data_IF_555868194059
#
_entry.id   IF_555868194059
#
_cell.length_a   1.000
_cell.length_b   1.000
_cell.length_c   1.000
_cell.angle_alpha   90.00
_cell.angle_beta   90.00
_cell.angle_gamma   90.00
#
_symmetry.space_group_name_H-M   'P 1'
#
loop_
_entity.id
_entity.type
_entity.pdbx_description
1 polymer ?
#
# COMPACT_ATOMS: atom_id res chain seq x y z
N UNK A 1 46.25 -19.94 -5.03
CA UNK A 1 45.13 -21.18 -5.85
C UNK A 1 44.01 -21.37 -5.21
N UNK A 2 43.04 -21.32 -5.41
CA UNK A 2 41.70 -21.41 -5.24
C UNK A 2 40.67 -20.38 -5.82
N UNK A 3 40.42 -20.49 -7.47
CA UNK A 3 39.34 -20.27 -7.87
C UNK A 3 38.21 -20.48 -8.27
N UNK A 4 37.27 -19.57 -7.47
CA UNK A 4 35.76 -19.88 -7.17
C UNK A 4 35.10 -19.46 -8.97
N UNK A 5 34.53 -20.56 -9.78
CA UNK A 5 34.27 -20.73 -10.46
C UNK A 5 32.45 -20.38 -10.62
N UNK A 6 31.97 -19.38 -10.58
CA UNK A 6 30.26 -19.26 -10.69
C UNK A 6 30.23 -19.30 -12.04
N UNK A 7 29.77 -20.18 -12.78
CA UNK A 7 28.78 -20.51 -13.71
C UNK A 7 27.54 -19.94 -13.71
N UNK A 8 27.16 -18.85 -14.35
CA UNK A 8 26.16 -18.41 -15.47
C UNK A 8 24.92 -18.95 -14.94
N UNK A 9 23.60 -18.96 -14.15
CA UNK A 9 22.68 -18.82 -14.48
C UNK A 9 21.84 -17.60 -15.10
N UNK A 10 21.78 -17.75 -15.98
CA UNK A 10 20.93 -16.90 -17.06
C UNK A 10 19.36 -16.70 -16.49
N UNK A 11 19.09 -16.43 -15.78
CA UNK A 11 17.68 -15.70 -15.27
C UNK A 11 17.58 -14.83 -16.77
N UNK A 12 16.84 -14.93 -17.17
CA UNK A 12 16.18 -13.90 -18.05
C UNK A 12 15.71 -12.44 -17.16
N UNK A 13 16.32 -11.84 -17.09
CA UNK A 13 15.78 -10.32 -16.25
C UNK A 13 14.49 -9.84 -16.85
N UNK A 14 13.37 -10.22 -16.88
CA UNK A 14 12.21 -9.11 -17.17
C UNK A 14 12.74 -7.64 -16.65
N UNK A 15 12.65 -6.61 -17.51
CA UNK A 15 12.98 -5.28 -16.79
C UNK A 15 11.78 -4.96 -16.00
N UNK A 16 12.98 -4.40 -15.08
CA UNK A 16 11.86 -4.17 -13.39
C UNK A 16 11.16 -3.50 -13.63
N UNK A 17 11.01 -2.64 -14.76
CA UNK A 17 9.62 -1.55 -15.33
C UNK A 17 8.14 -2.43 -15.62
N UNK A 18 8.25 -3.95 -15.93
CA UNK A 18 6.85 -4.66 -15.83
C UNK A 18 6.35 -5.31 -15.05
N UNK A 19 7.23 -5.30 -14.10
CA UNK A 19 6.86 -5.83 -12.55
C UNK A 19 5.52 -4.74 -11.76
N UNK A 20 6.58 -3.70 -11.69
CA UNK A 20 5.81 -2.53 -11.08
C UNK A 20 4.56 -1.72 -11.76
N UNK A 21 4.37 -2.03 -12.98
CA UNK A 21 3.32 -2.19 -13.78
C UNK A 21 2.29 -3.17 -13.72
N UNK A 22 2.44 -4.56 -13.37
CA UNK A 22 1.57 -5.42 -12.84
C UNK A 22 1.15 -5.45 -11.15
N UNK A 23 1.76 -4.51 -10.55
CA UNK A 23 1.18 -4.57 -9.32
C UNK A 23 0.32 -3.31 -9.04
N UNK A 24 0.58 -2.22 -9.80
CA UNK A 24 -0.42 -1.25 -10.46
C UNK A 24 -1.53 -1.63 -11.37
N UNK A 25 -2.04 -2.51 -11.93
CA UNK A 25 -2.93 -2.99 -13.09
C UNK A 25 -3.61 -4.17 -12.11
N UNK A 26 -2.67 -5.08 -11.16
CA UNK A 26 -3.84 -6.31 -11.01
C UNK A 26 -4.44 -5.76 -9.49
N UNK A 27 -4.36 -4.65 -9.52
CA UNK A 27 -5.49 -4.11 -8.36
C UNK A 27 -6.81 -3.73 -9.02
N UNK A 28 -6.76 -3.58 -10.74
CA UNK A 28 -8.19 -3.04 -11.24
C UNK A 28 -8.28 -4.77 -12.47
N UNK A 29 -7.23 -5.35 -12.55
CA UNK A 29 -7.63 -6.30 -13.57
C UNK A 29 -7.03 -8.05 -12.90
N UNK A 30 -8.09 -8.08 -12.10
CA UNK A 30 -8.23 -10.17 -11.85
C UNK A 30 -8.56 -10.83 -13.17
N UNK A 31 -7.22 -11.50 -13.47
CA UNK A 31 -7.77 -12.84 -13.97
C UNK A 31 -6.22 -13.94 -14.38
N UNK A 32 -6.17 -14.17 -13.95
CA UNK A 32 -5.52 -16.07 -14.31
C UNK A 32 -6.03 -17.28 -14.53
N UNK A 33 -5.83 -17.18 -15.83
CA UNK A 33 -6.51 -18.64 -16.17
C UNK A 33 -5.02 -19.83 -15.84
N UNK A 34 -5.62 -21.07 -15.96
CA UNK A 34 -4.92 -21.93 -17.51
C UNK A 34 -5.88 -22.65 -17.90
N UNK A 35 -5.35 -22.68 -19.03
CA UNK A 35 -5.84 -24.00 -19.85
C UNK A 35 -7.59 -24.39 -19.97
N UNK A 36 -7.92 -24.67 -20.60
CA UNK A 36 -8.81 -25.26 -22.04
C UNK A 36 -10.05 -26.03 -21.60
N UNK A 37 -11.10 -25.86 -21.56
CA UNK A 37 -11.74 -26.66 -22.81
C UNK A 37 -13.22 -26.04 -22.79
N UNK A 38 -14.03 -25.40 -24.18
CA UNK A 38 -15.23 -25.52 -24.71
C UNK A 38 -15.95 -25.02 -23.25
N UNK A 39 -15.54 -23.10 -23.38
CA UNK A 39 -17.07 -22.45 -22.25
C UNK A 39 -16.95 -20.92 -22.71
N UNK A 40 -16.69 -20.35 -23.89
CA UNK A 40 -16.13 -19.38 -24.46
C UNK A 40 -17.15 -18.18 -24.64
N UNK A 41 -18.39 -18.46 -24.82
CA UNK A 41 -19.19 -17.56 -25.34
C UNK A 41 -19.97 -16.69 -24.03
N UNK A 42 -19.76 -17.55 -22.64
CA UNK A 42 -20.42 -17.28 -21.77
C UNK A 42 -20.01 -16.54 -20.72
N UNK A 43 -18.34 -16.27 -20.79
CA UNK A 43 -17.23 -15.61 -20.11
C UNK A 43 -17.00 -14.28 -20.54
N UNK A 44 -17.40 -14.20 -21.94
CA UNK A 44 -16.96 -13.16 -22.49
C UNK A 44 -17.92 -11.87 -22.42
N UNK A 45 -19.64 -12.10 -21.98
CA UNK A 45 -20.59 -11.94 -21.34
C UNK A 45 -20.48 -10.75 -20.29
N UNK A 46 -19.53 -11.40 -19.23
CA UNK A 46 -19.51 -11.35 -17.62
C UNK A 46 -18.73 -9.92 -17.75
N UNK A 47 -17.64 -9.85 -18.34
CA UNK A 47 -16.61 -9.06 -18.57
C UNK A 47 -17.14 -7.54 -19.13
N UNK A 48 -17.33 -7.74 -20.23
CA UNK A 48 -18.23 -6.46 -21.10
C UNK A 48 -19.49 -5.73 -20.10
N UNK A 49 -19.93 -6.47 -19.10
CA UNK A 49 -21.09 -6.15 -18.44
C UNK A 49 -20.40 -5.37 -17.17
N UNK A 50 -19.32 -5.91 -16.95
CA UNK A 50 -18.57 -5.48 -15.70
C UNK A 50 -17.77 -3.87 -16.20
N UNK A 51 -17.15 -3.87 -17.22
CA UNK A 51 -16.90 -2.74 -18.00
C UNK A 51 -17.67 -1.62 -18.26
N UNK A 52 -19.32 -1.89 -18.90
CA UNK A 52 -20.17 -1.50 -18.87
C UNK A 52 -21.02 -0.66 -17.51
N UNK A 53 -20.44 -1.77 -16.69
CA UNK A 53 -20.87 -0.76 -15.24
C UNK A 53 -19.72 0.10 -14.77
N UNK A 54 -18.55 -0.50 -14.71
CA UNK A 54 -17.94 0.94 -14.75
C UNK A 54 -17.95 2.14 -14.98
N UNK A 55 -18.05 2.16 -16.77
CA UNK A 55 -18.61 3.29 -17.22
C UNK A 55 -19.47 3.81 -17.10
N UNK A 56 -20.90 3.37 -16.52
CA UNK A 56 -21.64 4.05 -15.85
C UNK A 56 -21.21 4.54 -15.06
N UNK A 57 -20.27 4.00 -14.15
CA UNK A 57 -20.05 4.49 -12.54
C UNK A 57 -19.48 5.82 -12.30
N UNK A 58 -18.39 5.53 -13.97
CA UNK A 58 -17.81 7.13 -13.90
C UNK A 58 -18.31 8.19 -14.52
N UNK A 59 -19.37 7.57 -15.40
CA UNK A 59 -20.33 8.72 -15.75
C UNK A 59 -21.50 9.19 -14.80
N UNK A 60 -21.42 8.30 -14.10
CA UNK A 60 -22.60 8.84 -12.75
C UNK A 60 -21.23 9.79 -11.71
N UNK A 61 -20.47 9.61 -11.75
CA UNK A 61 -19.18 10.48 -10.93
C UNK A 61 -19.28 11.92 -11.67
N UNK A 62 -18.81 11.61 -12.90
CA UNK A 62 -18.88 13.20 -13.67
C UNK A 62 -20.15 13.56 -13.54
N UNK A 63 -21.08 13.44 -14.17
CA UNK A 63 -22.56 13.56 -13.97
C UNK A 63 -23.14 14.56 -12.02
N UNK A 64 -22.57 14.26 -11.17
CA UNK A 64 -22.41 14.11 -10.02
C UNK A 64 -21.67 15.71 -9.53
N UNK A 65 -20.37 15.80 -10.07
CA UNK A 65 -19.86 16.69 -10.33
C UNK A 65 -20.19 18.05 -10.67
N UNK A 66 -21.12 17.77 -12.24
CA UNK A 66 -21.27 18.89 -12.62
C UNK A 66 -22.94 19.23 -12.19
N UNK A 67 -23.46 18.33 -11.57
CA UNK A 67 -24.84 18.48 -10.47
C UNK A 67 -24.46 19.62 -9.44
N UNK A 68 -23.28 19.42 -9.10
CA UNK A 68 -22.46 19.95 -8.05
C UNK A 68 -21.97 21.38 -7.97
N UNK A 69 -21.54 21.16 -9.09
CA UNK A 69 -21.23 22.71 -9.88
C UNK A 69 -22.18 24.08 -10.29
N UNK A 70 -23.04 22.86 -10.78
CA UNK A 70 -24.51 24.48 -11.26
C UNK A 70 -25.13 24.32 -10.22
N UNK A 71 -25.45 23.55 -8.73
CA UNK A 71 -25.77 23.51 -7.77
C UNK A 71 -24.82 24.83 -7.19
N UNK A 72 -23.72 24.85 -7.11
CA UNK A 72 -23.05 25.64 -6.15
C UNK A 72 -23.47 27.25 -7.01
N UNK A 73 -23.37 27.28 -8.37
CA UNK A 73 -23.02 28.34 -9.26
C UNK A 73 -25.09 28.69 -8.96
N UNK A 74 -26.02 28.57 -8.51
CA UNK A 74 -27.04 28.34 -8.71
C UNK A 74 -26.94 29.43 -7.19
N UNK A 75 -26.42 29.03 -6.42
CA UNK A 75 -26.71 29.23 -4.64
C UNK A 75 -25.40 30.61 -4.94
N UNK A 76 -24.56 30.56 -5.71
CA UNK A 76 -23.93 31.72 -5.66
C UNK A 76 -24.07 32.83 -6.49
N UNK A 77 -25.18 32.23 -7.04
CA UNK A 77 -25.87 33.83 -7.93
C UNK A 77 -26.75 34.67 -7.23
N UNK A 78 -27.13 34.94 -5.95
CA UNK A 78 -27.57 35.93 -4.85
C UNK A 78 -26.55 36.46 -3.81
N UNK A 79 -25.23 36.63 -4.04
CA UNK A 79 -24.17 37.99 -3.00
C UNK A 79 -22.99 37.83 -3.52
N UNK A 80 -22.14 38.38 -3.64
CA UNK A 80 -20.82 38.87 -4.63
C UNK A 80 -20.07 38.51 -3.08
N UNK A 81 -19.71 37.09 -2.98
CA UNK A 81 -18.28 36.94 -2.17
C UNK A 81 -17.01 37.49 -2.46
N UNK A 82 -15.90 37.60 -1.90
CA UNK A 82 -14.69 37.91 -2.43
C UNK A 82 -14.18 36.80 -2.60
N UNK A 83 -13.93 37.48 -3.85
CA UNK A 83 -13.53 36.69 -5.07
C UNK A 83 -12.44 35.54 -4.73
N UNK A 84 -11.22 36.00 -3.46
CA UNK A 84 -9.85 35.59 -3.37
C UNK A 84 -10.10 34.33 -2.04
N UNK A 85 -11.50 34.34 -1.28
CA UNK A 85 -11.38 33.33 -0.51
C UNK A 85 -12.18 32.09 -0.59
N UNK A 86 -13.35 31.86 -1.81
CA UNK A 86 -13.88 30.58 -2.41
C UNK A 86 -13.05 29.65 -3.29
N UNK A 87 -11.93 30.28 -4.02
CA UNK A 87 -11.08 29.69 -4.52
C UNK A 87 -9.49 29.20 -4.20
N UNK A 88 -9.35 29.89 -2.94
CA UNK A 88 -8.41 29.15 -1.68
C UNK A 88 -9.27 27.87 -0.97
N UNK A 89 -10.30 28.27 -0.41
CA UNK A 89 -11.18 26.84 0.36
C UNK A 89 -11.49 25.90 -0.79
N UNK A 90 -11.85 26.44 -1.97
CA UNK A 90 -12.04 24.81 -2.85
C UNK A 90 -10.53 24.01 -3.30
N UNK A 91 -9.54 24.89 -3.40
CA UNK A 91 -8.26 24.30 -3.64
C UNK A 91 -7.89 23.82 -2.35
N UNK A 92 -8.08 24.38 -1.25
CA UNK A 92 -7.71 23.79 0.15
C UNK A 92 -8.23 22.19 0.21
N UNK A 93 -9.50 21.85 -0.21
CA UNK A 93 -10.58 20.98 0.14
C UNK A 93 -10.14 19.79 -0.60
N UNK A 94 -9.55 20.21 -2.28
CA UNK A 94 -9.40 19.24 -3.36
C UNK A 94 -8.02 18.99 -2.74
N UNK A 95 -6.97 19.44 -2.45
CA UNK A 95 -5.68 19.35 -2.34
C UNK A 95 -5.73 17.96 -0.69
N UNK A 96 -6.86 18.48 0.05
CA UNK A 96 -6.71 17.57 1.74
C UNK A 96 -7.69 16.55 1.53
N UNK A 97 -8.21 16.35 0.27
CA UNK A 97 -9.10 14.92 -0.16
C UNK A 97 -8.16 14.45 -0.92
N UNK A 98 -7.42 14.33 -2.04
CA UNK A 98 -6.10 13.48 -2.42
C UNK A 98 -5.10 13.20 -1.73
N UNK A 99 -4.95 13.69 0.04
CA UNK A 99 -3.94 13.30 0.72
C UNK A 99 -4.64 12.61 1.60
N UNK A 100 -5.70 12.40 1.81
CA UNK A 100 -6.74 11.44 2.55
C UNK A 100 -6.42 10.27 1.74
N UNK A 101 -6.88 10.15 0.00
CA UNK A 101 -7.02 9.40 -0.50
C UNK A 101 -5.57 8.43 -0.35
N UNK A 102 -4.39 8.93 -0.46
CA UNK A 102 -3.09 8.63 -0.27
C UNK A 102 -2.92 7.92 1.03
N UNK A 103 -3.30 8.21 2.38
CA UNK A 103 -3.50 7.62 3.36
C UNK A 103 -4.43 6.51 3.59
N UNK A 104 -5.21 6.78 2.64
CA UNK A 104 -6.39 5.73 2.41
C UNK A 104 -5.19 4.10 1.69
N UNK A 105 -4.88 4.43 1.07
CA UNK A 105 -4.06 3.48 0.08
C UNK A 105 -2.70 2.96 0.61
N UNK A 106 -2.01 3.75 1.70
CA UNK A 106 -0.95 3.47 2.49
C UNK A 106 -1.66 2.63 3.37
N UNK A 107 -3.14 2.92 3.70
CA UNK A 107 -3.37 2.13 5.31
C UNK A 107 -3.54 0.25 3.90
N UNK A 108 -4.42 0.59 3.14
CA UNK A 108 -4.48 -0.39 2.11
C UNK A 108 -3.47 -1.36 2.19
N UNK A 109 -2.61 -0.70 1.73
CA UNK A 109 -0.70 -1.08 1.66
C UNK A 109 -0.59 -2.13 2.44
N UNK A 110 -0.72 -1.77 3.83
CA UNK A 110 -0.84 -2.22 5.04
C UNK A 110 -1.39 -3.60 5.57
N UNK A 111 -2.57 -3.90 5.02
CA UNK A 111 -3.43 -5.00 4.83
C UNK A 111 -2.51 -5.93 3.60
N UNK A 112 -2.12 -5.47 2.53
CA UNK A 112 -1.54 -6.54 1.54
C UNK A 112 -0.01 -6.50 2.57
N UNK A 113 0.56 -5.92 3.22
CA UNK A 113 2.13 -6.01 3.83
C UNK A 113 1.60 -6.99 4.46
N UNK A 114 0.64 -7.29 5.49
CA UNK A 114 0.47 -8.08 6.63
C UNK A 114 -0.14 -9.70 6.11
N UNK A 115 -0.42 -9.57 4.62
CA UNK A 115 -0.98 -10.62 3.91
C UNK A 115 0.23 -10.85 3.36
N UNK A 116 1.41 -10.38 3.03
CA UNK A 116 2.54 -10.77 2.35
C UNK A 116 3.58 -11.23 3.52
N UNK A 117 3.46 -10.64 4.43
CA UNK A 117 4.69 -11.55 5.59
C UNK A 117 3.94 -12.61 6.50
N UNK A 118 2.87 -12.43 6.79
CA UNK A 118 2.30 -13.72 7.08
C UNK A 118 2.78 -14.74 6.24
N UNK A 119 2.37 -14.82 5.17
CA UNK A 119 2.59 -15.91 4.13
C UNK A 119 3.80 -16.28 4.47
N UNK A 120 5.12 -15.60 4.73
CA UNK A 120 6.45 -16.36 4.90
C UNK A 120 6.61 -16.44 5.98
N UNK A 121 5.96 -16.18 7.10
CA UNK A 121 5.99 -16.35 8.88
C UNK A 121 5.73 -18.04 9.00
N UNK A 122 4.33 -18.48 7.91
CA UNK A 122 3.82 -19.66 7.71
C UNK A 122 5.01 -20.67 7.48
N UNK A 123 5.89 -19.97 6.71
CA UNK A 123 6.32 -20.88 6.00
C UNK A 123 8.15 -20.82 6.37
N UNK A 124 8.41 -20.18 7.44
CA UNK A 124 9.95 -19.90 8.29
C UNK A 124 9.77 -21.07 9.27
N UNK A 125 11.29 -21.50 8.69
CA UNK A 125 11.74 -22.96 9.84
C UNK A 125 12.35 -21.95 10.71
N UNK A 126 13.68 -21.02 10.87
CA UNK A 126 14.36 -20.72 11.36
C UNK A 126 13.85 -19.72 12.39
N UNK A 127 14.02 -19.46 13.90
CA UNK A 127 14.23 -18.61 15.11
C UNK A 127 13.67 -17.46 14.58
N UNK A 128 15.01 -17.06 13.79
CA UNK A 128 15.54 -15.56 13.29
C UNK A 128 14.38 -14.75 12.21
N UNK A 129 14.43 -16.13 11.35
CA UNK A 129 13.31 -15.78 10.35
C UNK A 129 11.65 -15.36 11.29
N UNK A 130 11.82 -16.38 11.60
CA UNK A 130 9.78 -16.18 12.78
C UNK A 130 9.58 -15.27 13.43
N UNK A 131 10.74 -14.58 13.97
CA UNK A 131 10.98 -13.25 14.52
C UNK A 131 10.96 -12.56 13.80
N UNK A 132 11.70 -12.23 12.69
CA UNK A 132 11.78 -11.35 11.60
C UNK A 132 10.48 -10.39 11.26
N UNK A 133 9.55 -11.52 10.49
CA UNK A 133 8.40 -11.75 10.26
C UNK A 133 7.15 -11.26 11.23
N UNK A 134 7.55 -11.86 11.89
CA UNK A 134 6.21 -11.54 13.23
C UNK A 134 6.54 -9.99 13.50
N UNK A 135 7.82 -9.29 13.55
CA UNK A 135 7.95 -7.93 13.99
C UNK A 135 7.59 -6.89 12.39
N UNK A 136 7.93 -7.66 11.53
CA UNK A 136 6.86 -7.13 10.17
C UNK A 136 5.60 -6.89 10.40
N UNK A 137 5.05 -8.27 10.65
CA UNK A 137 3.57 -7.96 10.90
C UNK A 137 3.01 -7.17 11.95
N UNK A 138 3.89 -6.87 13.00
CA UNK A 138 3.56 -6.23 14.10
C UNK A 138 3.57 -4.61 13.63
N UNK A 139 4.74 -4.28 12.63
CA UNK A 139 5.24 -2.91 12.33
C UNK A 139 3.34 -2.01 11.63
N UNK A 140 3.46 -3.58 10.09
CA UNK A 140 2.25 -3.21 9.45
C UNK A 140 0.97 -2.76 10.23
N UNK A 141 0.69 -3.67 10.93
CA UNK A 141 -0.41 -3.71 11.89
C UNK A 141 -0.44 -2.45 12.68
N UNK A 142 0.58 -2.04 13.19
CA UNK A 142 0.97 -0.69 13.93
C UNK A 142 0.32 0.73 13.02
N UNK A 143 0.91 0.57 11.97
CA UNK A 143 0.95 1.78 10.87
C UNK A 143 -0.70 1.49 10.30
N UNK A 144 -1.11 0.16 9.75
CA UNK A 144 -2.52 0.04 9.49
C UNK A 144 -3.50 0.77 11.18
N UNK A 145 -2.98 0.56 12.21
CA UNK A 145 -3.81 1.17 13.58
C UNK A 145 -4.06 2.56 14.04
N UNK A 146 -2.40 3.06 13.77
CA UNK A 146 -2.54 4.59 13.56
C UNK A 146 -3.27 5.57 12.37
N UNK A 147 -3.04 4.89 11.15
CA UNK A 147 -3.65 5.12 9.94
C UNK A 147 -5.46 5.31 10.16
N UNK A 148 -6.02 4.09 10.42
CA UNK A 148 -7.19 3.62 10.51
C UNK A 148 -7.93 4.96 11.90
N UNK A 149 -7.18 4.99 13.31
CA UNK A 149 -7.74 5.99 14.13
C UNK A 149 -7.74 7.21 13.55
N UNK A 150 -6.54 7.76 12.66
CA UNK A 150 -6.58 9.23 11.93
C UNK A 150 -7.64 9.13 10.44
N UNK A 151 -8.14 8.29 10.08
CA UNK A 151 -9.02 8.49 9.07
C UNK A 151 -10.18 8.52 9.74
N UNK A 152 -10.66 7.18 10.34
CA UNK A 152 -12.06 7.60 10.66
C UNK A 152 -12.77 7.98 11.13
N UNK A 153 -11.83 9.33 11.94
CA UNK A 153 -12.90 10.15 12.47
C UNK A 153 -13.18 11.64 11.55
N UNK A 154 -12.27 11.31 9.77
CA UNK A 154 -12.30 12.17 9.16
C UNK A 154 -13.81 11.40 7.93
N UNK A 155 -14.27 10.65 8.48
CA UNK A 155 -15.58 10.17 7.84
C UNK A 155 -14.76 9.11 6.46
N UNK A 156 -13.83 8.67 6.28
CA UNK A 156 -12.93 7.65 5.84
C UNK A 156 -13.43 6.48 6.58
N UNK A 157 -13.82 5.39 5.29
CA UNK A 157 -13.62 4.04 5.63
C UNK A 157 -12.48 2.96 5.72
N UNK A 158 -12.22 2.41 7.16
CA UNK A 158 -10.86 1.90 7.06
C UNK A 158 -11.33 0.14 7.90
N UNK A 159 -11.98 -0.68 6.54
CA UNK A 159 -12.10 -2.13 6.54
C UNK A 159 -11.04 -2.71 7.17
N UNK A 160 -11.58 -3.44 8.56
CA UNK A 160 -10.47 -4.23 9.26
C UNK A 160 -9.74 -5.27 8.22
N UNK A 161 -10.55 -6.06 7.24
CA UNK A 161 -9.95 -7.14 6.40
C UNK A 161 -10.24 -6.03 4.47
N UNK A 162 -9.29 -6.42 3.88
CA UNK A 162 -9.47 -6.38 2.72
C UNK A 162 -9.21 -7.52 1.39
N UNK A 163 -10.51 -8.11 1.37
CA UNK A 163 -9.91 -9.50 0.46
C UNK A 163 -9.27 -9.19 -0.76
N UNK A 164 -9.05 -8.26 -1.43
CA UNK A 164 -8.09 -8.25 -2.83
C UNK A 164 -6.97 -7.45 -1.84
N UNK A 165 -6.44 -7.02 -1.34
CA UNK A 165 -4.94 -6.68 -0.73
C UNK A 165 -4.90 -7.87 -0.26
N UNK A 166 -5.37 -8.86 0.65
CA UNK A 166 -5.10 -9.81 1.02
C UNK A 166 -4.55 -10.90 -0.17
N UNK A 167 -5.18 -11.49 -0.87
CA UNK A 167 -5.08 -12.06 -2.07
C UNK A 167 -3.63 -11.62 -2.78
N UNK A 168 -3.30 -10.64 -2.98
CA UNK A 168 -2.52 -9.86 -4.12
C UNK A 168 -1.32 -9.73 -3.02
N UNK A 169 -1.24 -9.80 -1.72
CA UNK A 169 -0.11 -10.03 -0.97
C UNK A 169 0.75 -11.12 -0.93
N UNK A 170 -0.48 -12.53 -0.57
CA UNK A 170 -0.33 -13.89 -0.66
C UNK A 170 0.70 -14.29 -1.76
N UNK A 171 -0.35 -13.79 -3.14
CA UNK A 171 -0.22 -14.03 -4.61
C UNK A 171 1.39 -13.41 -4.25
N UNK A 172 1.61 -12.13 -4.59
CA UNK A 172 3.33 -12.01 -4.25
C UNK A 172 4.08 -12.93 -3.21
N UNK A 173 4.03 -13.14 -2.38
CA UNK A 173 4.72 -13.69 -1.15
C UNK A 173 5.08 -15.37 -1.97
N UNK A 174 4.24 -15.67 -2.46
CA UNK A 174 4.59 -17.35 -3.34
C UNK A 174 4.81 -17.03 -4.37
N UNK A 175 5.36 -15.74 -4.84
CA UNK A 175 6.58 -15.53 -6.27
C UNK A 175 7.48 -16.24 -5.83
N UNK A 176 8.45 -15.66 -4.32
CA UNK A 176 9.10 -15.44 -3.67
C UNK A 176 9.51 -16.27 -2.30
N UNK A 177 8.62 -17.65 -2.40
CA UNK A 177 8.65 -18.23 -0.68
C UNK A 177 9.57 -19.12 -0.85
N UNK A 178 9.76 -19.70 -1.63
CA UNK A 178 11.24 -20.88 -1.87
C UNK A 178 12.95 -20.02 -2.25
N UNK A 179 12.59 -18.33 -1.84
CA UNK A 179 14.33 -18.25 -1.93
C UNK A 179 14.32 -18.30 -0.89
N UNK A 180 16.30 -18.50 -0.89
CA UNK A 180 16.88 -18.78 0.42
C UNK A 180 16.99 -17.09 1.21
N UNK A 181 17.00 -17.25 2.19
CA UNK A 181 17.07 -16.04 2.97
C UNK A 181 17.60 -14.78 2.54
N UNK A 182 18.97 -14.91 1.97
CA UNK A 182 19.87 -13.36 1.38
C UNK A 182 19.60 -13.50 0.13
N UNK A 183 18.79 -14.25 -0.58
CA UNK A 183 18.56 -13.91 -1.91
C UNK A 183 16.72 -13.45 -1.99
N UNK A 184 16.18 -13.51 -0.56
CA UNK A 184 14.75 -13.04 -0.62
C UNK A 184 14.91 -11.64 -0.06
N UNK A 185 16.22 -11.25 0.74
CA UNK A 185 16.53 -9.82 1.04
C UNK A 185 16.85 -9.21 0.42
N UNK A 186 17.82 -9.82 -0.57
CA UNK A 186 18.53 -8.38 -1.93
C UNK A 186 17.46 -8.57 -3.23
N UNK A 187 16.18 -9.32 -3.06
CA UNK A 187 15.24 -9.48 -4.04
C UNK A 187 14.51 -7.82 -3.14
N UNK A 188 13.98 -7.90 -1.96
CA UNK A 188 12.86 -7.22 -1.43
C UNK A 188 13.41 -5.66 -1.50
N UNK A 189 14.97 -5.64 -1.56
CA UNK A 189 15.71 -4.14 -0.99
C UNK A 189 15.38 -3.26 -2.07
N UNK A 190 15.44 -3.42 -3.60
CA UNK A 190 14.96 -2.16 -4.00
C UNK A 190 13.87 -1.99 -4.32
N UNK A 191 12.69 -2.92 -3.89
CA UNK A 191 10.93 -2.61 -4.26
C UNK A 191 11.16 -1.31 -2.70
N UNK A 192 11.16 -1.97 -2.05
CA UNK A 192 11.02 -1.12 -0.66
C UNK A 192 12.12 0.10 -0.73
N UNK A 193 13.15 0.03 -1.15
CA UNK A 193 13.85 1.28 -1.32
C UNK A 193 13.07 2.70 -2.48
N UNK A 194 12.19 1.95 -3.31
CA UNK A 194 11.36 3.15 -4.29
C UNK A 194 10.29 3.40 -2.91
N UNK A 195 9.61 2.53 -2.34
CA UNK A 195 8.51 2.94 -1.74
C UNK A 195 9.01 4.19 -0.73
N UNK A 196 10.35 3.35 0.12
CA UNK A 196 10.82 4.78 1.52
C UNK A 196 10.47 5.72 0.84
N UNK A 197 11.42 6.04 -0.61
CA UNK A 197 12.02 7.45 -1.22
C UNK A 197 10.85 7.78 -1.62
N UNK A 198 9.57 7.34 -2.15
CA UNK A 198 8.33 8.05 -2.30
C UNK A 198 7.17 8.30 -0.84
N UNK A 199 7.65 7.92 -0.02
CA UNK A 199 6.81 8.06 1.35
C UNK A 199 7.76 9.51 2.09
N UNK A 200 8.87 9.48 1.96
CA UNK A 200 9.80 10.49 1.99
C UNK A 200 9.29 11.98 1.57
N UNK A 201 8.97 11.49 -0.03
CA UNK A 201 8.58 12.74 -0.69
C UNK A 201 6.84 13.31 -0.26
N UNK A 202 6.69 12.51 0.07
CA UNK A 202 5.17 12.66 0.34
C UNK A 202 5.02 13.66 1.46
N UNK A 203 6.04 12.96 2.39
CA UNK A 203 5.84 13.49 3.85
C UNK A 203 6.80 15.06 3.95
N UNK A 204 7.27 15.34 3.11
CA UNK A 204 7.67 16.44 3.17
C UNK A 204 6.65 17.43 2.70
N UNK A 205 6.42 16.72 1.40
CA UNK A 205 5.19 18.31 0.75
C UNK A 205 3.79 17.98 1.26
N UNK A 206 3.68 17.34 2.50
CA UNK A 206 2.54 17.57 3.16
C UNK A 206 2.93 18.14 4.79
N UNK A 207 2.09 19.75 4.39
CA UNK A 207 2.07 20.29 5.09
C UNK A 207 0.90 19.71 6.20
N UNK A 208 0.02 18.86 6.21
CA UNK A 208 -1.77 19.44 6.45
C UNK A 208 -1.88 17.98 7.36
N UNK A 209 -1.63 16.73 6.88
CA UNK A 209 -1.25 15.40 7.47
C UNK A 209 -0.03 15.08 8.28
N UNK A 210 1.14 16.28 8.43
CA UNK A 210 2.45 15.66 8.87
C UNK A 210 2.99 14.54 9.29
N UNK A 211 2.28 14.43 10.10
CA UNK A 211 2.89 13.42 11.46
C UNK A 211 2.17 12.18 10.72
N UNK A 212 1.16 12.32 10.32
CA UNK A 212 0.66 10.55 9.88
C UNK A 212 1.53 10.09 8.60
N UNK A 213 1.60 10.75 8.08
CA UNK A 213 2.50 11.11 6.75
C UNK A 213 3.82 10.83 7.02
N UNK A 214 4.51 11.26 8.19
CA UNK A 214 5.85 10.89 8.70
C UNK A 214 5.91 10.01 9.89
N UNK A 215 5.21 9.15 9.90
CA UNK A 215 5.02 7.77 10.36
C UNK A 215 4.76 6.67 9.33
N UNK A 216 4.18 7.24 8.31
CA UNK A 216 4.28 6.16 6.96
C UNK A 216 5.53 6.20 6.23
N UNK A 217 6.39 7.34 6.22
CA UNK A 217 7.50 7.05 6.09
C UNK A 217 9.02 6.59 7.02
N UNK A 218 8.10 6.54 8.17
CA UNK A 218 9.19 5.88 9.34
C UNK A 218 9.09 4.66 9.08
N UNK A 219 7.79 3.75 8.65
CA UNK A 219 7.41 2.53 8.46
C UNK A 219 8.67 1.84 7.89
N UNK A 220 8.35 2.31 6.30
CA UNK A 220 8.97 2.44 5.01
C UNK A 220 10.76 2.01 5.30
N UNK A 221 11.13 3.08 6.00
CA UNK A 221 12.57 3.72 6.51
C UNK A 221 13.29 2.37 7.37
N UNK A 222 12.24 2.07 8.46
CA UNK A 222 12.29 1.07 9.21
C UNK A 222 12.55 -0.31 9.00
N UNK A 223 11.51 -0.86 7.69
CA UNK A 223 11.95 -1.76 6.68
C UNK A 223 13.12 -2.09 6.15
N UNK A 224 13.16 -0.61 5.56
CA UNK A 224 14.54 -1.21 4.52
C UNK A 224 15.70 -1.05 5.30
N UNK A 225 15.78 -0.18 6.56
CA UNK A 225 16.95 -0.42 7.47
C UNK A 225 17.29 -1.62 7.75
N UNK A 226 16.62 -2.82 8.02
CA UNK A 226 16.18 -4.09 8.67
C UNK A 226 16.77 -4.97 7.22
N UNK A 227 16.09 -4.62 6.35
CA UNK A 227 16.79 -5.92 5.18
C UNK A 227 18.34 -5.47 4.76
N UNK A 228 18.50 -3.86 4.46
CA UNK A 228 19.84 -3.36 4.19
C UNK A 228 20.90 -4.14 5.81
N UNK A 229 20.24 -4.24 7.13
CA UNK A 229 21.32 -5.01 8.09
C UNK A 229 21.44 -6.82 8.00
N UNK A 230 20.51 -6.93 7.40
CA UNK A 230 20.08 -8.57 7.24
C UNK A 230 21.28 -9.03 5.89
N UNK A 231 20.79 -8.08 5.00
CA UNK A 231 21.87 -8.05 3.44
C UNK A 231 23.40 -7.71 4.42
N UNK A 232 23.38 -7.20 5.29
CA UNK A 232 24.97 -6.99 5.78
C UNK A 232 25.44 -8.45 6.91
N UNK A 233 24.59 -8.62 7.23
CA UNK A 233 24.97 -9.39 8.47
C UNK A 233 24.97 -9.46 9.66
N UNK A 234 24.02 -7.99 10.10
CA UNK A 234 24.68 -7.48 11.02
C UNK A 234 24.02 -7.96 12.23
N UNK A 235 24.61 -7.89 13.50
CA UNK A 235 24.27 -8.68 14.82
C UNK A 235 22.98 -8.57 15.13
N UNK A 236 22.30 -7.32 15.05
CA UNK A 236 21.22 -6.49 15.51
C UNK A 236 20.40 -6.26 14.66
N UNK A 237 20.17 -6.35 12.87
CA UNK A 237 19.48 -6.44 12.22
C UNK A 237 17.77 -6.05 12.64
N UNK A 238 17.61 -6.59 13.65
CA UNK A 238 16.00 -6.33 13.95
C UNK A 238 15.48 -4.99 14.91
N UNK A 239 16.77 -4.21 15.30
CA UNK A 239 17.03 -2.99 15.81
C UNK A 239 16.14 -1.98 15.48
N UNK A 240 15.91 -1.40 13.99
CA UNK A 240 15.34 -0.62 13.35
C UNK A 240 13.52 -1.01 13.77
N UNK A 241 13.20 -1.88 13.53
CA UNK A 241 11.96 -2.99 13.45
C UNK A 241 11.18 -2.55 14.93
N UNK A 242 12.56 -3.25 16.28
CA UNK A 242 11.91 -2.77 17.50
C UNK A 242 11.30 -0.88 17.85
N UNK A 243 12.54 -0.52 17.25
CA UNK A 243 12.44 0.94 17.67
C UNK A 243 11.20 1.74 17.07
N UNK A 244 11.06 1.50 15.85
CA UNK A 244 9.49 1.94 15.63
C UNK A 244 8.27 1.65 16.27
N UNK A 245 8.05 0.26 16.50
CA UNK A 245 7.25 -0.11 17.49
C UNK A 245 7.43 0.61 18.50
N UNK A 246 8.80 0.90 19.78
CA UNK A 246 8.85 1.91 20.43
C UNK A 246 8.31 3.01 19.94
N UNK A 247 9.07 3.54 19.36
CA UNK A 247 8.17 5.01 18.73
C UNK A 247 6.32 5.28 18.41
N UNK A 248 6.23 4.61 17.67
CA UNK A 248 4.89 4.35 17.74
C UNK A 248 3.95 3.18 18.24
N UNK A 249 3.00 4.10 19.98
CA UNK A 249 2.91 2.22 20.50
C UNK A 249 0.95 2.55 19.95
N UNK A 250 0.59 1.18 20.10
CA UNK A 250 -0.79 1.21 19.79
C UNK A 250 -1.35 2.22 20.27
N UNK A 251 -2.20 2.99 19.06
CA UNK A 251 -3.36 3.92 19.93
C UNK A 251 -4.61 3.05 20.60
N UNK A 252 -4.38 3.24 21.80
CA UNK A 252 -5.07 2.78 22.90
C UNK A 252 -6.32 2.70 22.35
N UNK A 253 -7.01 1.74 22.59
CA UNK A 253 -8.39 1.32 22.19
C UNK A 253 -9.36 2.09 23.74
N UNK A 254 -9.55 3.46 23.01
CA UNK A 254 -11.22 4.27 23.95
C UNK A 254 -11.31 3.28 25.14
N UNK A 255 -10.60 2.98 26.14
CA UNK A 255 -11.19 2.65 27.59
C UNK A 255 -12.54 3.39 27.68
N UNK A 256 -13.76 2.97 27.06
CA UNK A 256 -14.94 3.08 27.14
C UNK A 256 -15.16 3.61 29.09
N UNK A 257 -14.99 4.72 29.05
CA UNK A 257 -14.68 5.20 30.29
C UNK A 257 -16.43 6.00 30.59
N UNK A 258 -17.41 4.81 30.95
CA UNK A 258 -18.57 4.97 31.72
C UNK A 258 -19.12 6.37 31.41
#
# INVERSE_FOLDING_TARGET
MWECNYRDVRMKRLPLTTLLIMIFLSACSSEQEPQQNEADSHFLSGHQKAIDQAKAMSGTLEEAAQKRDEALKKQLGKQPLPEDNVLFQINTTARDFTLLQHLLQAYRGELYGIAFFRTFLNAATSTHERRAWQLLIDIEQRTAECLSAYLMPRGIHCPEDDDDMVRAGQQQAHLWIDLPWDSLMATLAPWIRTYAERYRQQATADNTHHSISILVADHEDAILAFVEQEMAQAENSLAPLTEFLTRYPSPHPLANTA
#
